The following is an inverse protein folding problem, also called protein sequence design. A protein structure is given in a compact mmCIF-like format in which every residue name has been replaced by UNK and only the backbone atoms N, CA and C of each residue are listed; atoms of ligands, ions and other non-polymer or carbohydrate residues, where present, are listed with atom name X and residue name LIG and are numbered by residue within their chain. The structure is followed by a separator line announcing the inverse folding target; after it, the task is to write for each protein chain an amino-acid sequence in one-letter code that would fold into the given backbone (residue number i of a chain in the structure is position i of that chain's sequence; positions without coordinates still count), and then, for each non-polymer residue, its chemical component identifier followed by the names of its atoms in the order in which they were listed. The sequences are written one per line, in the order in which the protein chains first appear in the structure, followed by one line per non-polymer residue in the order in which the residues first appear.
data_IF_101201797840
#
_entry.id   IF_101201797840
#
_cell.length_a   1.000
_cell.length_b   1.000
_cell.length_c   1.000
_cell.angle_alpha   90.00
_cell.angle_beta   90.00
_cell.angle_gamma   90.00
#
_symmetry.space_group_name_H-M   'P 1'
#
loop_
_entity.id
_entity.type
_entity.pdbx_description
1 polymer ?
#
# COMPACT_ATOMS: atom_id res chain seq x y z
N UNK A 1 10.10 13.95 3.18
CA UNK A 1 9.50 12.10 3.75
C UNK A 1 8.55 10.97 2.77
N UNK A 2 8.40 9.98 2.92
CA UNK A 2 7.65 9.03 1.77
C UNK A 2 6.63 8.44 2.83
N UNK A 3 5.93 8.15 2.01
CA UNK A 3 4.39 7.03 2.63
C UNK A 3 4.39 6.06 1.65
N UNK A 4 4.03 4.83 2.06
CA UNK A 4 3.73 3.31 1.29
C UNK A 4 2.48 3.50 1.54
N UNK A 5 2.01 3.08 0.04
CA UNK A 5 0.40 2.99 -0.15
C UNK A 5 -0.02 1.77 0.08
N UNK A 6 -0.81 1.56 0.76
CA UNK A 6 -1.64 -0.24 0.43
C UNK A 6 -2.60 -0.27 -0.18
N UNK A 7 -3.09 -1.35 -0.77
CA UNK A 7 -4.13 -1.79 -1.61
C UNK A 7 -5.73 -0.45 -1.57
N UNK A 8 -5.83 -0.83 0.33
CA UNK A 8 -7.26 -0.29 0.67
C UNK A 8 -7.17 1.08 0.48
N UNK A 9 -6.40 1.75 0.47
CA UNK A 9 -6.02 3.48 0.30
C UNK A 9 -6.51 3.93 -0.61
N UNK A 10 -5.85 2.99 -2.08
CA UNK A 10 -5.95 3.06 -3.26
C UNK A 10 -7.57 3.16 -4.19
N UNK A 11 -7.68 1.92 -3.23
CA UNK A 11 -9.23 1.45 -3.54
C UNK A 11 -10.13 2.61 -3.44
N UNK A 12 -10.24 3.37 -1.95
CA UNK A 12 -10.90 4.09 -0.62
C UNK A 12 -11.32 5.54 -1.85
N UNK A 13 -9.76 5.38 -2.17
CA UNK A 13 -9.77 6.97 -3.00
C UNK A 13 -10.66 6.94 -4.71
N UNK A 14 -10.72 5.63 -4.97
CA UNK A 14 -11.72 5.55 -6.44
C UNK A 14 -13.08 5.36 -6.03
N UNK A 15 -13.42 4.79 -4.77
CA UNK A 15 -14.97 4.64 -4.71
C UNK A 15 -15.25 5.69 -3.39
N UNK A 16 -16.28 6.54 -4.57
CA UNK A 16 -16.71 7.40 -3.33
C UNK A 16 -18.01 6.56 -2.01
N UNK A 17 -18.18 5.38 -2.39
CA UNK A 17 -19.05 4.60 -1.65
C UNK A 17 -19.01 4.00 -0.23
N UNK A 18 -17.52 3.61 -0.60
CA UNK A 18 -16.23 3.03 0.72
C UNK A 18 -16.20 4.22 1.91
N UNK A 19 -15.97 3.43 3.05
CA UNK A 19 -16.45 3.60 4.24
C UNK A 19 -14.94 4.55 4.96
N UNK A 20 -13.59 4.53 4.34
CA UNK A 20 -12.75 5.00 4.33
C UNK A 20 -12.57 6.20 3.28
N UNK A 21 -13.40 6.46 2.10
CA UNK A 21 -13.85 7.57 1.02
C UNK A 21 -13.19 9.00 1.62
N UNK A 22 -14.14 9.51 2.62
CA UNK A 22 -13.68 10.84 2.80
C UNK A 22 -12.88 11.34 3.77
N UNK A 23 -12.36 10.26 4.70
CA UNK A 23 -11.39 9.99 5.59
C UNK A 23 -9.54 10.29 4.70
N UNK A 24 -9.86 9.28 3.64
CA UNK A 24 -8.75 9.10 2.63
C UNK A 24 -8.26 10.29 1.74
N UNK A 25 -9.44 10.44 1.33
CA UNK A 25 -9.43 11.59 0.67
C UNK A 25 -8.96 13.08 1.28
N UNK A 26 -9.37 13.27 2.07
CA UNK A 26 -8.80 14.82 3.15
C UNK A 26 -7.46 14.53 3.45
N UNK A 27 -6.99 13.10 3.67
CA UNK A 27 -5.44 13.06 4.17
C UNK A 27 -4.75 13.03 3.21
N UNK A 28 -5.44 12.49 1.59
CA UNK A 28 -4.24 13.28 0.45
C UNK A 28 -4.49 13.79 -0.27
N UNK A 29 -5.39 15.11 0.02
CA UNK A 29 -5.66 16.48 -0.30
C UNK A 29 -4.25 16.99 0.61
N UNK A 30 -4.54 17.06 1.91
CA UNK A 30 -2.83 17.18 2.58
C UNK A 30 -1.93 16.61 3.20
N UNK A 31 -1.55 15.45 2.73
CA UNK A 31 -0.07 15.10 2.29
C UNK A 31 0.62 15.79 1.59
N UNK A 32 2.03 15.82 2.24
CA UNK A 32 2.96 16.78 1.43
C UNK A 32 4.11 15.70 1.33
N UNK A 33 3.85 14.36 1.29
CA UNK A 33 5.31 13.60 1.40
C UNK A 33 4.74 12.88 0.16
N UNK A 34 5.81 12.36 -0.56
CA UNK A 34 6.12 11.49 -1.43
C UNK A 34 5.03 10.38 -1.41
N UNK A 35 4.23 9.71 -2.01
CA UNK A 35 3.70 8.72 -1.81
C UNK A 35 4.29 7.70 -3.05
N UNK A 36 4.66 6.39 -2.17
CA UNK A 36 4.85 5.19 -3.06
C UNK A 36 3.91 3.84 -3.17
N UNK A 37 3.74 3.67 -4.38
CA UNK A 37 2.64 2.53 -4.56
C UNK A 37 3.59 1.35 -4.54
N UNK A 38 4.00 0.32 -3.74
CA UNK A 38 4.38 -0.77 -4.22
C UNK A 38 3.56 -1.61 -5.29
N UNK A 39 4.63 -2.33 -5.77
CA UNK A 39 4.09 -2.87 -7.60
C UNK A 39 2.92 -4.02 -7.34
N UNK A 40 3.83 -4.39 -5.75
CA UNK A 40 2.61 -5.84 -5.71
C UNK A 40 1.19 -5.30 -5.58
N UNK A 41 0.77 -4.19 -5.03
CA UNK A 41 -0.44 -3.63 -4.70
C UNK A 41 -1.28 -3.91 -6.19
N UNK A 42 -0.42 -3.35 -7.42
CA UNK A 42 -1.19 -2.95 -8.56
C UNK A 42 -2.01 -4.18 -8.66
N UNK A 43 -1.88 -5.85 -9.15
CA UNK A 43 -3.17 -6.34 -9.28
C UNK A 43 -4.02 -6.31 -8.95
N UNK A 44 -3.89 -6.26 -6.96
CA UNK A 44 -4.64 -6.43 -6.32
C UNK A 44 -5.89 -4.80 -6.37
N UNK A 45 -5.13 -4.00 -6.52
CA UNK A 45 -6.08 -2.51 -6.81
C UNK A 45 -6.96 -2.99 -7.72
N UNK A 46 -6.67 -3.21 -8.65
CA UNK A 46 -6.92 -3.50 -10.23
C UNK A 46 -7.91 -5.09 -10.14
N UNK A 47 -7.87 -5.62 -9.55
CA UNK A 47 -8.96 -7.10 -9.37
C UNK A 47 -10.24 -6.18 -8.49
N UNK A 48 -10.07 -5.71 -7.60
CA UNK A 48 -10.97 -4.91 -6.95
C UNK A 48 -11.78 -3.56 -7.58
N UNK A 49 -10.99 -2.97 -8.10
CA UNK A 49 -11.86 -1.86 -9.04
C UNK A 49 -12.43 -2.87 -10.05
N UNK A 50 -12.12 -3.41 -10.85
CA UNK A 50 -12.32 -3.84 -12.13
C UNK A 50 -14.05 -4.85 -11.73
N UNK A 51 -14.08 -5.64 -10.31
CA UNK A 51 -14.80 -6.40 -9.81
C UNK A 51 -15.98 -5.82 -9.37
N UNK A 52 -15.47 -4.84 -8.37
CA UNK A 52 -16.87 -3.62 -7.57
C UNK A 52 -17.04 -2.47 -8.85
N UNK A 53 -16.57 -2.03 -9.17
CA UNK A 53 -16.77 -0.50 -9.67
C UNK A 53 -16.54 -0.83 -11.81
N UNK A 54 -16.32 -1.44 -11.66
CA UNK A 54 -16.23 -1.90 -13.62
C UNK A 54 -14.89 -1.64 -14.06
N UNK A 55 -14.58 -1.91 -15.66
CA UNK A 55 -13.65 -1.88 -16.70
C UNK A 55 -13.13 -0.24 -16.97
N UNK A 56 -14.05 0.70 -16.80
CA UNK A 56 -13.72 1.90 -16.86
C UNK A 56 -12.90 2.35 -15.38
N UNK A 57 -12.98 1.93 -14.53
CA UNK A 57 -12.17 2.45 -13.04
C UNK A 57 -11.14 1.64 -12.92
N UNK A 58 -10.99 0.77 -13.20
CA UNK A 58 -9.98 -0.13 -13.78
C UNK A 58 -8.35 0.87 -14.64
N UNK A 59 -9.13 0.92 -15.47
CA UNK A 59 -8.63 1.31 -17.09
C UNK A 59 -8.23 2.84 -16.51
N UNK A 60 -9.03 3.80 -16.02
CA UNK A 60 -8.70 4.96 -15.13
C UNK A 60 -7.51 5.10 -14.02
N UNK A 61 -7.56 4.03 -13.60
CA UNK A 61 -6.67 3.58 -12.58
C UNK A 61 -5.04 3.22 -13.18
N UNK A 62 -5.27 2.49 -14.17
CA UNK A 62 -4.46 2.42 -14.53
C UNK A 62 -3.28 3.14 -15.48
N UNK A 63 -4.27 4.23 -16.45
CA UNK A 63 -3.81 5.00 -16.72
C UNK A 63 -3.33 6.45 -15.52
N UNK A 64 -3.55 6.88 -14.81
CA UNK A 64 -3.51 7.76 -13.92
C UNK A 64 -1.62 7.11 -13.61
N UNK A 65 -1.65 5.49 -12.94
CA UNK A 65 -0.09 4.97 -12.81
C UNK A 65 0.71 5.45 -13.93
N UNK A 66 0.47 5.07 -15.35
CA UNK A 66 0.99 5.27 -16.26
C UNK A 66 1.52 6.64 -16.59
N UNK A 67 0.27 7.94 -16.09
CA UNK A 67 0.93 9.34 -16.45
C UNK A 67 2.05 9.91 -15.44
N UNK A 68 1.97 8.79 -14.13
CA UNK A 68 3.14 9.02 -13.30
C UNK A 68 2.60 9.93 -12.02
N UNK A 69 1.46 9.98 -11.81
CA UNK A 69 0.84 10.76 -10.70
C UNK A 69 1.34 9.71 -9.38
N UNK A 70 1.29 8.49 -9.55
CA UNK A 70 1.83 7.84 -7.92
C UNK A 70 3.23 7.21 -8.35
N UNK A 71 4.11 7.62 -7.30
CA UNK A 71 5.27 6.84 -7.93
C UNK A 71 5.39 4.81 -7.29
N UNK A 72 5.90 4.48 -8.39
CA UNK A 72 5.48 2.69 -8.37
C UNK A 72 7.04 2.21 -7.98
N UNK A 73 6.92 1.48 -6.57
CA UNK A 73 8.02 0.88 -6.27
C UNK A 73 8.79 -0.50 -6.65
N UNK A 74 9.37 -0.94 -7.62
CA UNK A 74 9.68 -2.46 -7.82
C UNK A 74 10.08 -3.08 -7.05
N UNK A 75 9.78 -4.35 -6.84
CA UNK A 75 9.59 -5.44 -6.31
C UNK A 75 11.30 -6.01 -6.56
N UNK A 76 12.28 -5.83 -5.66
CA UNK A 76 13.76 -6.57 -5.81
C UNK A 76 13.98 -8.31 -5.07
N UNK A 77 14.37 -8.86 -5.26
CA UNK A 77 15.39 -10.06 -5.11
C UNK A 77 14.87 -10.23 -3.28
N UNK A 78 15.82 -9.15 -3.31
CA UNK A 78 16.01 -9.42 -1.36
C UNK A 78 14.62 -9.27 -0.88
N UNK A 79 13.53 -8.19 -1.32
CA UNK A 79 12.78 -8.00 -1.23
C UNK A 79 11.96 -9.60 -0.52
N UNK A 80 12.02 -10.11 -1.53
CA UNK A 80 11.16 -11.59 -1.66
C UNK A 80 12.10 -12.19 -0.29
N UNK A 81 13.50 -12.08 -0.21
CA UNK A 81 14.44 -12.85 0.96
C UNK A 81 13.18 -12.64 2.58
N UNK A 82 13.04 -11.76 2.50
CA UNK A 82 12.27 -10.49 4.13
C UNK A 82 11.43 -11.10 4.00
N UNK A 83 10.24 -10.81 2.70
CA UNK A 83 9.10 -11.24 2.82
C UNK A 83 8.71 -12.76 3.00
N UNK A 84 9.59 -13.71 2.69
CA UNK A 84 9.45 -14.73 3.20
C UNK A 84 9.03 -15.16 4.78
N UNK A 85 10.46 -14.60 5.09
CA UNK A 85 11.26 -14.46 6.86
C UNK A 85 9.73 -13.43 7.39
N UNK A 86 9.22 -12.57 6.94
CA UNK A 86 7.83 -12.20 7.67
C UNK A 86 6.44 -13.37 7.30
N UNK A 87 6.64 -13.95 6.18
CA UNK A 87 5.89 -14.91 6.18
C UNK A 87 5.48 -16.01 7.00
N UNK A 88 6.76 -16.54 7.43
CA UNK A 88 7.32 -17.32 8.18
C UNK A 88 6.67 -17.20 9.79
N UNK A 89 7.31 -15.70 9.95
CA UNK A 89 7.06 -15.54 11.76
C UNK A 89 5.91 -15.33 11.82
N UNK A 90 4.92 -14.47 10.97
CA UNK A 90 3.83 -14.29 11.12
C UNK A 90 3.03 -14.69 10.31
N UNK A 91 2.27 -15.99 10.36
CA UNK A 91 1.69 -16.48 9.68
C UNK A 91 0.30 -16.12 9.05
N UNK A 92 -0.64 -14.98 9.62
CA UNK A 92 -1.40 -14.36 9.02
C UNK A 92 -1.17 -13.45 8.60
N UNK A 93 -0.22 -12.85 8.04
CA UNK A 93 0.08 -11.90 7.14
C UNK A 93 0.45 -12.15 5.88
N UNK A 94 -0.23 -12.18 4.91
CA UNK A 94 -0.12 -12.65 3.68
C UNK A 94 0.63 -11.67 2.53
N UNK A 95 1.12 -12.72 1.48
CA UNK A 95 2.61 -11.42 0.34
C UNK A 95 2.42 -10.21 0.54
N UNK A 96 1.28 -9.97 -0.27
CA UNK A 96 1.28 -8.36 -0.33
C UNK A 96 1.66 -7.67 0.81
N UNK A 97 0.83 -7.75 1.73
CA UNK A 97 1.50 -6.77 3.22
C UNK A 97 2.82 -7.23 3.76
N UNK A 98 3.52 -8.18 3.49
CA UNK A 98 4.80 -8.50 3.30
C UNK A 98 5.99 -8.48 2.56
N UNK A 99 5.54 -8.00 1.53
CA UNK A 99 6.26 -7.04 0.60
C UNK A 99 6.08 -5.64 0.87
N UNK A 100 5.38 -5.31 1.39
CA UNK A 100 5.16 -3.51 2.07
C UNK A 100 5.77 -4.00 3.15
N UNK A 101 6.27 -4.37 4.30
CA UNK A 101 7.23 -4.46 5.24
C UNK A 101 8.76 -4.57 4.57
N UNK A 102 9.02 -5.57 3.80
CA UNK A 102 10.30 -5.64 3.06
C UNK A 102 10.57 -4.28 2.63
N UNK A 103 9.77 -3.70 1.80
CA UNK A 103 9.95 -2.72 0.79
C UNK A 103 9.92 -1.37 1.80
N UNK A 104 9.80 -1.61 2.89
CA UNK A 104 9.50 -0.09 3.91
C UNK A 104 11.16 -0.37 4.44
N UNK A 105 11.63 -1.62 4.97
CA UNK A 105 12.83 -1.94 5.74
C UNK A 105 13.98 -1.25 4.66
N UNK A 106 13.57 -1.65 3.64
CA UNK A 106 14.73 -1.40 2.65
C UNK A 106 14.79 -0.20 2.19
N UNK A 107 13.41 0.61 1.87
CA UNK A 107 13.49 2.13 1.98
C UNK A 107 14.14 3.38 2.77
N UNK A 108 13.90 2.73 4.23
CA UNK A 108 13.88 3.06 5.75
C UNK A 108 12.81 4.20 5.47
N UNK A 109 11.25 3.62 5.51
CA UNK A 109 10.67 4.10 5.38
C UNK A 109 9.65 3.51 6.54
N UNK A 110 8.97 4.43 7.60
CA UNK A 110 8.46 4.33 8.41
C UNK A 110 6.42 4.43 9.07
N UNK A 111 6.30 5.40 7.82
CA UNK A 111 4.85 5.46 7.26
C UNK A 111 4.48 4.61 6.38
N UNK A 112 2.87 3.50 7.08
CA UNK A 112 2.47 3.23 5.97
C UNK A 112 1.21 3.97 5.75
N UNK A 113 0.04 4.24 4.37
CA UNK A 113 -0.97 4.46 4.62
C UNK A 113 -2.03 3.40 4.23
N UNK A 114 -2.56 2.30 5.28
CA UNK A 114 -3.36 1.70 5.39
C UNK A 114 -4.53 1.60 6.01
N UNK A 115 -5.58 0.78 5.13
CA UNK A 115 -6.98 0.95 6.08
C UNK A 115 -6.92 -0.52 7.15
N UNK A 116 -5.73 -1.61 6.76
CA UNK A 116 -5.87 -2.65 7.19
C UNK A 116 -4.53 -2.07 8.20
N UNK A 117 -4.63 -1.84 9.88
CA UNK A 117 -3.90 -1.67 10.65
C UNK A 117 -3.59 -2.69 11.58
N UNK A 118 -4.30 -3.71 11.85
CA UNK A 118 -3.98 -5.04 12.02
C UNK A 118 -2.63 -5.58 12.27
N UNK A 119 -1.97 -6.22 10.53
CA UNK A 119 -1.26 -6.83 10.39
C UNK A 119 0.22 -5.96 10.58
N UNK A 120 -0.01 -4.78 10.26
CA UNK A 120 1.22 -3.85 10.15
C UNK A 120 1.59 -3.14 11.32
N UNK A 121 0.67 -3.22 12.72
CA UNK A 121 0.90 -3.29 14.33
C UNK A 121 1.61 -4.41 14.30
N UNK A 122 1.64 -5.56 14.29
CA UNK A 122 2.10 -6.98 14.74
C UNK A 122 3.64 -7.14 14.97
N UNK A 123 3.78 -6.50 13.08
CA UNK A 123 5.16 -6.73 12.78
C UNK A 123 6.04 -6.38 12.90
N UNK A 124 6.98 -6.74 13.86
CA UNK A 124 8.51 -6.17 14.59
C UNK A 124 9.26 -5.50 12.90
N UNK A 125 9.48 -4.48 12.80
CA UNK A 125 10.42 -4.14 11.93
C UNK A 125 11.46 -4.24 12.20
N UNK A 126 12.48 -4.08 11.29
CA UNK A 126 14.14 -3.89 11.50
C UNK A 126 14.55 -2.41 11.72
N UNK A 127 13.67 -1.54 11.21
CA UNK A 127 14.30 -0.17 11.10
C UNK A 127 13.23 0.70 12.17
N UNK A 128 12.69 0.30 12.47
CA UNK A 128 11.31 0.99 13.32
C UNK A 128 11.04 0.17 14.31
N UNK A 129 10.41 0.62 15.98
CA UNK A 129 9.87 0.43 16.51
C UNK A 129 8.61 0.17 16.96
N UNK A 130 7.92 1.01 15.83
CA UNK A 130 5.99 0.94 15.48
C UNK A 130 6.20 1.65 13.89
N UNK A 131 5.04 1.25 12.83
CA UNK A 131 4.93 1.99 11.86
C UNK A 131 4.02 3.05 12.35
N UNK A 132 4.11 4.09 11.62
CA UNK A 132 3.04 5.05 12.04
C UNK A 132 2.08 4.89 10.78
N UNK A 133 0.66 4.68 11.11
CA UNK A 133 -0.47 4.17 9.95
C UNK A 133 -1.58 5.12 9.74
N UNK A 134 -1.22 5.70 8.66
CA UNK A 134 -2.47 6.85 8.56
C UNK A 134 -3.05 6.38 7.32
N UNK A 135 -4.51 6.73 7.28
CA UNK A 135 -5.30 8.12 7.66
C UNK A 135 -5.48 7.55 8.87
#
# INVERSE_FOLDING_TARGET
MAVLVDTGILYALADEDDAWHERTRDWADDVNDLLIVPVTVLPEVSYLLHSRLGAAAELAFVQSAAAGEVEIEPLRQQDLTRCADVMRRYPDIGFVDSTIVAMAERLTIETIATTDRRHFAMVKSRHTKAYQLVP
#
